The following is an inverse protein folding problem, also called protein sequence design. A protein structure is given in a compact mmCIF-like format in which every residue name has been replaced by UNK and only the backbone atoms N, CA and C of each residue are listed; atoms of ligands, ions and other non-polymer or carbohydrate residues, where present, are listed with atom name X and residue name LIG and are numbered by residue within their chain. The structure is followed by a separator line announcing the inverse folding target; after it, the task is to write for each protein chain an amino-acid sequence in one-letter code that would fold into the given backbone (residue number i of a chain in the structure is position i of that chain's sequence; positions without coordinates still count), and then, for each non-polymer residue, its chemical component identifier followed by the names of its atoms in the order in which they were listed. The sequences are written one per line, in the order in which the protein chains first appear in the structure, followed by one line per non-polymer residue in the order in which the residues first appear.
data_IF_987178780111
#
_entry.id   IF_987178780111
#
_cell.length_a   1.000
_cell.length_b   1.000
_cell.length_c   1.000
_cell.angle_alpha   90.00
_cell.angle_beta   90.00
_cell.angle_gamma   90.00
#
_symmetry.space_group_name_H-M   'P 1'
#
loop_
_entity.id
_entity.type
_entity.pdbx_description
1 polymer ?
#
# COMPACT_ATOMS: atom_id res chain seq x y z
N UNK A 1 9.01 -18.62 20.15
CA UNK A 1 7.92 -17.46 20.37
C UNK A 1 7.08 -18.08 21.19
N UNK A 2 6.53 -19.37 21.08
CA UNK A 2 4.65 -19.56 21.32
C UNK A 2 5.17 -20.13 23.39
N UNK A 3 6.71 -20.50 23.28
CA UNK A 3 6.79 -20.77 25.00
C UNK A 3 7.25 -19.47 25.38
N UNK A 4 7.46 -18.35 24.90
CA UNK A 4 7.51 -17.05 25.95
C UNK A 4 6.44 -16.09 25.38
N UNK A 5 5.55 -16.60 25.12
CA UNK A 5 4.12 -15.71 24.74
C UNK A 5 3.39 -14.83 25.82
N UNK A 6 3.65 -15.41 27.23
CA UNK A 6 2.71 -14.78 27.96
C UNK A 6 3.84 -13.43 28.92
N UNK A 7 5.16 -14.38 28.82
CA UNK A 7 6.05 -12.65 29.04
C UNK A 7 6.06 -11.97 27.91
N UNK A 8 5.99 -12.40 26.85
CA UNK A 8 6.33 -11.18 25.71
C UNK A 8 5.22 -10.32 25.57
N UNK A 9 3.58 -11.02 26.07
CA UNK A 9 2.35 -10.36 26.26
C UNK A 9 2.83 -9.18 27.13
N UNK A 10 3.00 -9.64 28.67
CA UNK A 10 3.26 -9.04 29.75
C UNK A 10 4.34 -7.56 29.37
N UNK A 11 5.45 -7.88 29.19
CA UNK A 11 6.56 -6.69 28.94
C UNK A 11 6.14 -5.64 27.52
N UNK A 12 5.07 -6.24 26.72
CA UNK A 12 4.65 -5.30 25.64
C UNK A 12 3.36 -4.17 26.87
N UNK A 13 2.64 -4.78 27.61
CA UNK A 13 1.61 -4.26 28.09
C UNK A 13 2.78 -3.69 28.94
N UNK A 14 3.32 -3.57 29.69
CA UNK A 14 4.70 -2.36 31.18
C UNK A 14 4.42 -1.40 29.41
N UNK A 15 5.78 -1.60 28.71
CA UNK A 15 6.28 -0.72 28.09
C UNK A 15 5.17 0.17 27.18
N UNK A 16 4.55 -0.63 26.75
CA UNK A 16 3.13 0.36 25.79
C UNK A 16 2.49 1.10 26.25
N UNK A 17 1.60 0.90 27.83
CA UNK A 17 0.76 0.99 28.42
C UNK A 17 -0.13 0.22 27.71
N UNK A 18 -0.58 -0.33 26.99
CA UNK A 18 -1.68 -0.38 26.08
C UNK A 18 -2.06 -1.76 27.27
N UNK A 19 -3.78 -1.79 27.58
CA UNK A 19 -4.25 -2.99 28.17
C UNK A 19 -4.61 -4.17 27.16
N UNK A 20 -4.77 -3.77 26.26
CA UNK A 20 -5.13 -5.14 25.28
C UNK A 20 -4.18 -5.19 23.98
N UNK A 21 -4.28 -6.77 24.20
CA UNK A 21 -3.14 -7.16 23.22
C UNK A 21 -3.59 -8.55 22.30
N UNK A 22 -4.26 -8.52 20.87
CA UNK A 22 -4.58 -9.49 20.31
C UNK A 22 -3.34 -10.29 19.31
N UNK A 23 -3.68 -11.55 19.53
CA UNK A 23 -2.93 -12.24 18.76
C UNK A 23 -3.11 -12.34 17.37
N UNK A 24 -2.67 -12.49 16.00
CA UNK A 24 -2.81 -13.04 14.72
C UNK A 24 -1.91 -13.83 14.46
N UNK A 25 -1.73 -14.90 14.86
CA UNK A 25 -0.96 -16.03 14.27
C UNK A 25 -1.81 -17.27 13.70
N UNK A 26 -2.45 -17.09 12.47
CA UNK A 26 -3.05 -18.02 11.74
C UNK A 26 -2.48 -18.03 10.17
N UNK A 27 -0.94 -17.79 10.28
CA UNK A 27 -0.45 -17.96 9.18
C UNK A 27 -0.30 -19.77 8.98
N UNK A 28 0.29 -20.04 7.87
CA UNK A 28 0.50 -21.13 7.47
C UNK A 28 1.99 -21.76 7.71
N UNK A 29 2.61 -20.80 7.94
CA UNK A 29 4.41 -21.01 8.45
C UNK A 29 4.31 -21.73 9.74
N UNK A 30 3.21 -21.75 10.71
CA UNK A 30 3.30 -21.92 12.04
C UNK A 30 2.61 -23.75 12.01
N UNK A 31 2.74 -24.09 11.14
CA UNK A 31 2.42 -25.56 10.94
C UNK A 31 3.75 -25.61 10.64
N UNK A 32 4.51 -25.22 10.29
CA UNK A 32 5.87 -25.90 9.80
C UNK A 32 6.65 -26.20 11.08
N UNK A 33 6.15 -25.47 12.02
CA UNK A 33 6.76 -25.39 13.23
C UNK A 33 5.93 -26.48 14.23
N UNK A 34 4.40 -27.11 13.67
CA UNK A 34 3.69 -28.20 14.26
C UNK A 34 3.01 -27.40 15.43
N UNK A 35 3.04 -26.04 14.91
CA UNK A 35 1.78 -24.94 16.16
C UNK A 35 0.29 -24.68 15.22
N UNK A 36 -0.15 -25.07 16.07
CA UNK A 36 -1.77 -24.45 15.58
C UNK A 36 -2.04 -23.34 15.28
N UNK A 37 -3.06 -23.11 14.33
CA UNK A 37 -3.40 -21.76 14.22
C UNK A 37 -3.77 -20.87 15.19
N UNK A 38 -3.57 -19.86 15.64
CA UNK A 38 -4.37 -19.06 17.14
C UNK A 38 -4.47 -17.64 16.92
N UNK A 39 -5.80 -17.50 17.11
CA UNK A 39 -6.16 -15.74 16.98
C UNK A 39 -7.28 -15.73 18.20
N UNK A 40 -7.13 -14.11 18.66
CA UNK A 40 -7.61 -13.74 19.87
C UNK A 40 -7.08 -12.90 20.84
N UNK A 41 -7.71 -12.36 21.73
CA UNK A 41 -6.91 -11.60 22.85
C UNK A 41 -6.50 -12.54 23.83
N UNK A 42 -4.93 -12.06 23.84
CA UNK A 42 -4.20 -12.46 25.10
C UNK A 42 -3.79 -11.50 26.36
N UNK A 43 -4.55 -10.57 26.11
CA UNK A 43 -4.63 -9.31 27.44
C UNK A 43 -6.08 -8.29 27.10
N UNK A 44 -6.41 -8.50 27.78
CA UNK A 44 -7.87 -7.54 27.74
C UNK A 44 -8.78 -7.97 27.00
N UNK A 45 -9.71 -7.39 26.41
CA UNK A 45 -11.14 -7.57 25.53
C UNK A 45 -11.84 -6.48 25.13
N UNK A 46 -12.72 -6.60 24.07
CA UNK A 46 -13.58 -5.33 23.28
C UNK A 46 -13.57 -5.69 22.21
N UNK A 47 -13.96 -4.70 21.51
CA UNK A 47 -14.00 -4.90 19.90
C UNK A 47 -12.83 -4.67 18.89
N UNK A 48 -12.41 -5.93 18.26
CA UNK A 48 -11.31 -5.87 16.90
C UNK A 48 -11.42 -4.53 16.07
N UNK A 49 -12.56 -3.85 15.69
CA UNK A 49 -12.77 -2.60 14.92
C UNK A 49 -12.55 -1.75 15.72
N UNK A 50 -11.47 -0.34 15.10
CA UNK A 50 -11.62 0.57 15.38
C UNK A 50 -11.22 1.67 14.59
N UNK A 51 -11.15 2.67 14.90
CA UNK A 51 -10.44 4.22 14.17
C UNK A 51 -9.04 4.34 14.42
N UNK A 52 -8.11 4.95 13.51
CA UNK A 52 -7.52 5.28 13.61
C UNK A 52 -7.09 6.71 13.38
N UNK A 53 -6.35 8.16 13.54
CA UNK A 53 -6.41 9.00 13.04
C UNK A 53 -4.24 9.13 12.26
N UNK A 54 -4.54 9.77 11.18
CA UNK A 54 -3.28 9.46 10.19
C UNK A 54 -3.93 11.21 9.21
N UNK A 55 -2.54 11.87 9.65
CA UNK A 55 -2.44 12.87 8.65
C UNK A 55 -3.56 13.87 9.06
N UNK A 56 -4.48 14.17 9.78
CA UNK A 56 -5.87 14.62 9.67
C UNK A 56 -6.64 14.33 9.22
N UNK A 57 -6.87 12.38 8.42
CA UNK A 57 -8.50 12.31 8.43
C UNK A 57 -8.18 10.43 9.66
N UNK A 58 -9.42 10.25 9.47
CA UNK A 58 -9.70 8.90 10.03
C UNK A 58 -9.83 7.56 9.09
N UNK A 59 -9.52 6.62 9.50
CA UNK A 59 -9.32 5.63 8.72
C UNK A 59 -10.03 4.17 9.72
N UNK A 60 -11.09 3.48 9.36
CA UNK A 60 -11.64 2.35 10.32
C UNK A 60 -10.56 0.81 9.46
N UNK A 61 -10.52 0.37 10.70
CA UNK A 61 -10.19 -0.70 10.10
C UNK A 61 -10.40 -2.09 11.81
N UNK A 62 -9.97 -3.33 11.18
CA UNK A 62 -10.43 -4.78 11.71
C UNK A 62 -9.20 -5.46 11.86
N UNK A 63 -8.85 -5.46 13.10
CA UNK A 63 -7.17 -6.30 13.31
C UNK A 63 -7.67 -7.97 13.28
N UNK A 64 -8.87 -8.21 13.66
CA UNK A 64 -9.28 -9.75 13.43
C UNK A 64 -9.40 -10.31 12.10
N UNK A 65 -10.05 -8.94 11.35
CA UNK A 65 -10.80 -9.75 9.84
C UNK A 65 -9.54 -8.73 8.89
N UNK A 66 -8.76 -7.82 9.13
CA UNK A 66 -8.20 -7.11 8.20
C UNK A 66 -7.12 -8.19 7.88
N UNK A 67 -6.39 -7.91 6.81
CA UNK A 67 -5.58 -8.68 6.26
C UNK A 67 -3.89 -8.42 6.92
N UNK A 68 -3.23 -9.07 7.24
CA UNK A 68 -2.42 -8.89 8.45
C UNK A 68 -2.28 -8.74 9.98
N UNK A 69 -2.28 -7.07 10.12
CA UNK A 69 -2.83 -6.58 11.52
C UNK A 69 -4.12 -5.01 11.15
N UNK A 70 -4.40 -5.31 9.77
CA UNK A 70 -5.60 -4.62 9.24
C UNK A 70 -5.57 -3.23 8.55
N UNK A 71 -4.45 -3.03 8.71
CA UNK A 71 -3.43 -1.92 8.29
C UNK A 71 -1.87 -1.66 8.08
N UNK A 72 -1.64 -0.68 6.83
CA UNK A 72 -0.25 -0.92 6.09
C UNK A 72 0.45 0.17 6.76
N UNK A 73 0.72 0.49 8.09
CA UNK A 73 1.53 1.65 8.54
C UNK A 73 2.89 2.20 8.12
N UNK A 74 3.31 1.17 7.95
CA UNK A 74 4.71 1.31 7.00
C UNK A 74 4.84 2.25 5.63
N UNK A 75 3.48 2.88 5.37
CA UNK A 75 3.17 3.64 4.24
C UNK A 75 2.46 4.73 4.80
N UNK A 76 2.25 5.17 5.92
CA UNK A 76 1.63 6.26 6.51
C UNK A 76 2.21 7.47 6.19
N UNK A 77 3.57 7.85 6.03
CA UNK A 77 4.56 9.02 5.58
C UNK A 77 4.21 8.89 4.15
N UNK A 78 4.62 7.90 2.94
CA UNK A 78 3.43 7.98 1.72
C UNK A 78 2.71 8.51 0.92
N UNK A 79 1.57 8.06 2.53
CA UNK A 79 0.22 8.34 1.73
C UNK A 79 -0.13 10.17 2.32
N UNK A 80 0.77 10.44 3.27
CA UNK A 80 0.93 12.08 3.62
C UNK A 80 1.62 13.15 2.39
N UNK A 81 2.60 12.03 1.63
CA UNK A 81 3.69 12.67 0.83
C UNK A 81 2.80 12.91 -0.85
N UNK A 82 1.77 11.41 -0.72
CA UNK A 82 0.76 11.60 -1.95
C UNK A 82 0.07 12.01 -1.73
N UNK A 83 -0.63 12.52 -0.77
CA UNK A 83 -1.68 13.87 -0.82
C UNK A 83 -1.26 15.12 -1.01
N UNK A 84 -0.01 15.50 -0.80
CA UNK A 84 0.90 17.40 -0.70
C UNK A 84 1.20 17.37 -1.92
N UNK A 85 1.66 15.86 -3.02
CA UNK A 85 1.68 16.12 -4.37
C UNK A 85 0.44 15.94 -5.38
N UNK A 86 -0.47 15.66 -4.81
CA UNK A 86 -1.96 15.65 -5.21
C UNK A 86 -2.13 17.24 -5.15
N UNK A 87 -2.58 17.51 -3.97
CA UNK A 87 -2.81 19.55 -3.55
C UNK A 87 -2.03 20.15 -4.29
N UNK A 88 -0.74 19.70 -4.75
CA UNK A 88 0.20 20.79 -5.25
C UNK A 88 0.50 21.18 -6.69
N UNK A 89 0.15 19.96 -7.28
CA UNK A 89 -0.74 19.60 -8.52
C UNK A 89 -2.03 19.77 -8.94
N UNK A 90 -2.71 19.70 -8.14
CA UNK A 90 -4.16 19.81 -8.24
C UNK A 90 -4.45 18.82 -9.31
N UNK A 91 -4.24 17.62 -8.66
CA UNK A 91 -4.97 16.69 -9.47
C UNK A 91 -6.25 16.04 -9.58
N UNK A 92 -6.99 15.99 -10.92
CA UNK A 92 -8.81 15.63 -10.81
C UNK A 92 -9.05 14.58 -11.11
N UNK A 93 -7.86 13.57 -11.60
CA UNK A 93 -8.11 12.45 -12.04
C UNK A 93 -7.13 11.25 -11.51
N UNK A 94 -7.00 10.43 -10.34
CA UNK A 94 -6.55 9.87 -9.32
C UNK A 94 -7.38 8.51 -9.32
N UNK A 95 -6.14 7.61 -9.81
CA UNK A 95 -5.55 5.68 -10.13
C UNK A 95 -5.21 5.08 -8.97
N UNK A 96 -5.61 4.59 -7.52
CA UNK A 96 -5.20 3.75 -7.09
C UNK A 96 -5.20 2.43 -6.91
N UNK A 97 -4.06 1.82 -7.43
CA UNK A 97 -4.38 0.37 -7.76
C UNK A 97 -3.58 -0.50 -6.26
N UNK A 98 -4.40 -1.56 -6.19
CA UNK A 98 -4.09 -2.57 -4.83
C UNK A 98 -4.69 -1.87 -3.85
N UNK A 99 -5.61 -1.05 -4.21
CA UNK A 99 -5.80 -0.08 -3.70
C UNK A 99 -6.39 -0.22 -1.90
N UNK A 100 -6.74 -1.32 -1.45
CA UNK A 100 -6.93 -2.77 -0.12
C UNK A 100 -7.88 -1.67 0.27
N UNK A 101 -7.83 -0.90 1.64
CA UNK A 101 -8.97 -0.10 2.66
C UNK A 101 -8.97 1.02 2.28
N UNK A 102 -8.42 1.50 0.99
CA UNK A 102 -8.42 2.82 0.57
C UNK A 102 -7.51 3.69 1.23
N UNK A 103 -6.44 3.57 2.04
CA UNK A 103 -5.28 4.81 2.27
C UNK A 103 -5.09 5.81 1.75
N UNK A 104 -4.83 5.66 0.24
CA UNK A 104 -4.17 6.43 -0.38
C UNK A 104 -5.43 7.28 -1.04
N UNK A 105 -6.51 6.58 -1.33
CA UNK A 105 -7.73 6.79 -1.59
C UNK A 105 -7.85 8.36 -0.66
N UNK A 106 -8.01 7.71 0.36
CA UNK A 106 -8.50 8.58 1.37
C UNK A 106 -7.47 10.09 0.99
N UNK A 107 -6.48 9.64 1.07
CA UNK A 107 -4.99 10.66 1.03
C UNK A 107 -5.58 11.97 -0.24
N UNK A 108 -5.62 10.73 -1.31
CA UNK A 108 -5.98 11.97 -2.79
C UNK A 108 -7.20 12.65 -2.19
N UNK A 109 -8.16 12.35 -1.87
CA UNK A 109 -9.87 12.97 -1.56
C UNK A 109 -8.93 14.29 -0.79
N UNK A 110 -8.44 13.71 -0.08
CA UNK A 110 -7.86 14.80 1.26
C UNK A 110 -6.72 16.05 0.52
N UNK A 111 -6.47 15.47 -0.40
CA UNK A 111 -5.31 16.40 -1.54
C UNK A 111 -6.36 17.42 -2.39
N UNK A 112 -7.58 16.89 -2.09
CA UNK A 112 -8.46 17.70 -3.47
C UNK A 112 -8.49 17.34 -4.95
N UNK A 113 -8.62 15.62 -4.93
CA UNK A 113 -9.03 15.05 -6.16
C UNK A 113 -9.90 15.09 -6.35
N UNK A 114 -10.48 15.68 -7.92
CA UNK A 114 -11.81 15.58 -8.28
C UNK A 114 -12.38 14.43 -7.90
N UNK A 115 -11.95 13.09 -8.60
CA UNK A 115 -12.31 11.44 -8.91
C UNK A 115 -10.64 11.30 -8.36
N UNK A 116 -11.54 9.93 -7.79
CA UNK A 116 -10.55 8.94 -7.45
C UNK A 116 -11.12 7.13 -7.88
N UNK A 117 -10.44 6.69 -8.67
CA UNK A 117 -10.84 5.61 -8.64
C UNK A 117 -10.01 4.34 -8.00
N UNK A 118 -10.16 3.35 -7.59
CA UNK A 118 -9.71 2.46 -6.64
C UNK A 118 -9.69 1.30 -7.18
N UNK A 119 -8.54 0.54 -7.40
CA UNK A 119 -8.66 -1.31 -7.51
C UNK A 119 -8.55 -1.84 -6.95
N UNK A 120 -8.90 -3.19 -6.73
CA UNK A 120 -8.58 -4.07 -5.63
C UNK A 120 -9.24 -5.33 -6.29
N UNK A 121 -9.05 -6.86 -5.92
CA UNK A 121 -9.80 -8.26 -5.73
C UNK A 121 -10.13 -8.28 -4.88
N UNK A 122 -10.37 -7.49 -3.77
CA UNK A 122 -10.98 -7.66 -2.58
C UNK A 122 -12.47 -7.36 -2.70
N UNK A 123 -13.67 -7.89 -2.50
CA UNK A 123 -14.92 -7.39 -2.32
C UNK A 123 -15.11 -6.29 -0.80
N UNK A 124 -14.22 -7.37 0.18
CA UNK A 124 -14.53 -6.45 1.45
C UNK A 124 -12.92 -5.55 1.71
N UNK A 125 -12.29 -5.61 1.20
CA UNK A 125 -11.60 -4.42 1.72
C UNK A 125 -11.96 -2.87 0.41
N UNK A 126 -12.40 -3.21 -0.19
CA UNK A 126 -13.11 -2.06 -1.15
C UNK A 126 -14.62 -1.72 -0.07
N UNK A 127 -15.06 -2.37 0.23
CA UNK A 127 -15.93 -2.15 1.22
C UNK A 127 -15.54 -1.31 2.33
N UNK A 128 -14.85 -1.88 2.67
CA UNK A 128 -13.84 -0.97 4.16
C UNK A 128 -13.61 0.60 2.95
N UNK A 129 -12.86 0.45 1.93
CA UNK A 129 -12.43 1.73 1.50
C UNK A 129 -13.68 2.57 1.41
N UNK A 130 -14.66 2.66 0.78
CA UNK A 130 -16.32 2.98 0.77
C UNK A 130 -16.60 3.63 2.38
N UNK A 131 -16.13 2.58 3.16
CA UNK A 131 -16.35 3.26 4.66
C UNK A 131 -15.57 4.41 5.33
N UNK A 132 -14.23 4.13 4.82
CA UNK A 132 -13.33 5.24 5.21
C UNK A 132 -13.55 6.43 4.36
N UNK A 133 -13.91 6.53 2.85
CA UNK A 133 -14.43 7.69 2.32
C UNK A 133 -15.47 8.03 3.16
N UNK A 134 -16.39 7.51 3.43
CA UNK A 134 -17.83 8.15 4.09
C UNK A 134 -17.43 8.64 5.34
N UNK A 135 -16.26 7.69 6.39
CA UNK A 135 -15.86 8.48 7.64
C UNK A 135 -15.10 9.59 7.63
N UNK A 136 -14.54 9.91 5.94
CA UNK A 136 -13.86 11.51 6.23
C UNK A 136 -14.90 12.10 5.30
N UNK A 137 -16.43 11.77 5.75
CA UNK A 137 -17.52 13.01 4.91
C UNK A 137 -17.29 13.09 3.42
N UNK A 138 -16.44 12.70 2.89
CA UNK A 138 -16.28 12.78 1.07
C UNK A 138 -17.20 12.68 0.69
N UNK A 139 -17.69 13.23 -0.42
CA UNK A 139 -18.32 12.60 -1.90
C UNK A 139 -18.30 11.46 -1.99
N UNK A 140 -19.39 10.17 -2.19
CA UNK A 140 -19.20 9.04 -2.66
C UNK A 140 -19.04 9.40 -4.36
N UNK A 141 -19.79 10.26 -4.32
CA UNK A 141 -19.72 10.49 -5.93
C UNK A 141 -18.41 10.60 -6.46
N UNK A 142 -17.41 11.46 -6.14
CA UNK A 142 -15.82 10.93 -6.07
C UNK A 142 -14.98 9.81 -5.75
N UNK A 143 -15.84 8.86 -5.64
CA UNK A 143 -14.87 7.75 -5.53
C UNK A 143 -15.41 6.62 -6.38
N UNK A 144 -14.78 5.83 -6.85
CA UNK A 144 -15.01 4.53 -7.84
C UNK A 144 -14.56 3.59 -7.46
N UNK A 145 -15.11 2.57 -6.93
CA UNK A 145 -14.45 1.17 -6.51
C UNK A 145 -14.88 0.17 -7.85
N UNK A 146 -13.27 -0.76 -7.91
CA UNK A 146 -13.64 -1.82 -9.00
C UNK A 146 -12.97 -2.57 -7.85
N UNK A 147 -14.06 -4.15 -8.22
CA UNK A 147 -13.67 -5.59 -7.79
C UNK A 147 -13.24 -6.22 -9.17
N UNK A 148 -11.72 -6.09 -9.05
CA UNK A 148 -11.00 -6.12 -10.76
C UNK A 148 -9.59 -6.64 -10.38
N UNK A 149 -8.97 -7.05 -11.52
CA UNK A 149 -7.70 -7.57 -11.63
C UNK A 149 -7.23 -6.04 -12.36
N UNK A 150 -6.16 -5.82 -11.32
CA UNK A 150 -5.13 -4.34 -11.86
C UNK A 150 -4.61 -3.91 -12.99
N UNK A 151 -3.88 -5.43 -13.70
CA UNK A 151 -3.41 -5.35 -14.71
C UNK A 151 -4.37 -5.56 -16.36
N UNK A 152 -5.03 -6.13 -15.74
CA UNK A 152 -6.83 -6.21 -17.36
C UNK A 152 -7.24 -4.78 -16.77
N UNK A 153 -7.14 -4.39 -15.78
CA UNK A 153 -7.80 -3.02 -15.79
C UNK A 153 -7.27 -2.08 -16.15
N UNK A 154 -5.58 -1.75 -16.18
CA UNK A 154 -4.75 -0.81 -17.11
C UNK A 154 -5.38 -1.23 -18.21
N UNK A 155 -5.06 -2.50 -18.63
CA UNK A 155 -4.83 -2.27 -20.47
C UNK A 155 -6.15 -1.74 -20.81
N UNK A 156 -7.62 -2.30 -20.21
CA UNK A 156 -9.01 -1.91 -20.50
C UNK A 156 -9.19 0.05 -20.47
N UNK A 157 -8.45 0.63 -19.72
CA UNK A 157 -8.11 1.96 -18.79
C UNK A 157 -7.39 2.69 -20.47
N UNK A 158 -6.38 1.82 -20.79
CA UNK A 158 -5.28 2.36 -21.87
C UNK A 158 -6.44 2.35 -23.48
N UNK A 159 -7.08 1.10 -23.35
CA UNK A 159 -7.97 0.85 -24.83
C UNK A 159 -9.10 2.21 -24.81
N UNK A 160 -9.60 2.59 -23.65
CA UNK A 160 -10.86 3.91 -23.33
C UNK A 160 -9.91 4.81 -23.22
N UNK A 161 -8.58 4.70 -24.19
CA UNK A 161 -7.88 6.71 -24.06
C UNK A 161 -8.10 7.12 -22.80
N UNK A 162 -8.00 6.38 -21.67
CA UNK A 162 -8.09 6.90 -20.04
C UNK A 162 -7.09 7.62 -19.84
N UNK A 163 -7.10 8.79 -18.65
CA UNK A 163 -5.73 9.44 -18.22
C UNK A 163 -5.84 9.57 -16.68
N UNK A 164 -4.41 9.72 -16.51
CA UNK A 164 -5.29 10.47 -14.97
C UNK A 164 -3.76 11.15 -14.59
N UNK A 165 -4.12 12.10 -13.37
CA UNK A 165 -3.04 13.53 -13.07
C UNK A 165 -2.22 12.37 -12.02
N UNK A 166 -2.85 11.68 -11.22
CA UNK A 166 -1.80 10.73 -10.26
C UNK A 166 -2.10 9.03 -10.02
N UNK A 167 -1.37 8.37 -9.94
CA UNK A 167 -1.36 6.94 -10.02
C UNK A 167 -0.56 6.19 -8.91
N UNK A 168 -1.34 5.47 -8.27
CA UNK A 168 0.02 4.62 -6.93
C UNK A 168 -0.49 3.19 -7.57
N UNK A 169 0.87 2.89 -7.55
CA UNK A 169 0.89 1.13 -7.67
C UNK A 169 1.78 0.64 -6.67
N UNK A 170 0.82 -0.22 -5.93
CA UNK A 170 1.26 -0.63 -4.29
C UNK A 170 1.03 -2.37 -4.38
N UNK A 171 1.44 -3.01 -5.37
CA UNK A 171 1.38 -4.27 -5.69
C UNK A 171 1.56 -5.12 -4.15
N UNK A 172 0.95 -6.67 -3.84
CA UNK A 172 1.29 -7.15 -3.26
C UNK A 172 2.84 -7.91 -3.61
N UNK A 173 3.50 -8.83 -2.54
CA UNK A 173 4.88 -8.65 -2.49
C UNK A 173 4.94 -10.22 -3.64
N UNK A 174 5.63 -9.54 -5.11
CA UNK A 174 5.83 -10.58 -6.17
C UNK A 174 6.95 -11.52 -6.26
N UNK A 175 7.91 -11.02 -5.67
CA UNK A 175 9.17 -11.69 -5.23
C UNK A 175 9.46 -12.08 -3.66
N UNK A 176 8.96 -13.17 -3.05
CA UNK A 176 9.17 -13.63 -1.70
C UNK A 176 10.94 -13.69 -1.36
N UNK A 177 11.65 -14.39 -2.42
CA UNK A 177 12.71 -14.75 -2.56
C UNK A 177 13.75 -13.95 -3.86
N UNK A 178 14.71 -14.47 -3.80
CA UNK A 178 15.43 -14.26 -4.96
C UNK A 178 15.56 -14.83 -6.09
N UNK A 179 15.01 -15.79 -5.96
CA UNK A 179 14.77 -17.05 -6.84
C UNK A 179 13.34 -16.61 -7.72
N UNK A 180 13.11 -15.82 -6.98
CA UNK A 180 11.70 -15.53 -7.92
C UNK A 180 11.80 -13.75 -8.75
N UNK A 181 13.04 -13.18 -8.54
CA UNK A 181 13.43 -11.88 -9.08
C UNK A 181 13.38 -11.56 -10.20
N UNK A 182 13.48 -12.48 -11.41
CA UNK A 182 13.46 -12.24 -12.72
C UNK A 182 11.77 -12.21 -13.30
N UNK A 183 10.76 -13.05 -12.28
CA UNK A 183 9.78 -13.27 -12.86
C UNK A 183 8.95 -12.35 -12.30
N UNK A 184 9.46 -11.67 -11.37
CA UNK A 184 8.84 -10.60 -10.49
C UNK A 184 9.33 -9.25 -11.29
N UNK A 185 10.52 -9.14 -11.64
CA UNK A 185 11.04 -7.60 -12.54
C UNK A 185 10.50 -8.02 -14.04
N UNK A 186 9.66 -8.60 -14.31
CA UNK A 186 8.94 -8.58 -15.53
C UNK A 186 7.70 -8.15 -14.96
N UNK A 187 6.62 -8.71 -14.27
CA UNK A 187 5.88 -8.25 -13.45
C UNK A 187 5.30 -6.10 -13.03
N UNK A 188 6.70 -6.19 -12.31
CA UNK A 188 6.84 -5.09 -11.86
C UNK A 188 7.07 -3.80 -13.77
N UNK A 189 7.75 -4.56 -14.04
CA UNK A 189 7.94 -3.66 -15.36
C UNK A 189 6.73 -3.31 -16.31
N UNK A 190 6.12 -4.69 -16.64
CA UNK A 190 4.70 -4.53 -16.91
C UNK A 190 4.00 -3.42 -16.14
N UNK A 191 3.87 -3.43 -14.57
CA UNK A 191 2.67 -2.66 -14.03
C UNK A 191 2.98 -1.12 -14.06
N UNK A 192 4.44 -0.95 -14.06
CA UNK A 192 4.70 0.66 -14.24
C UNK A 192 4.69 1.10 -15.75
N UNK A 193 4.88 0.09 -16.93
CA UNK A 193 4.57 1.03 -18.05
C UNK A 193 3.50 0.93 -18.32
N UNK A 194 2.30 0.02 -18.20
CA UNK A 194 1.10 0.56 -18.15
C UNK A 194 0.41 2.18 -16.97
N UNK A 195 1.07 1.76 -16.22
CA UNK A 195 0.73 3.22 -15.23
C UNK A 195 1.44 4.24 -15.98
N UNK A 196 2.74 4.41 -16.46
CA UNK A 196 3.63 5.63 -17.12
C UNK A 196 2.48 6.09 -18.33
N UNK A 197 2.15 4.83 -19.21
CA UNK A 197 1.04 5.55 -20.43
C UNK A 197 0.14 5.80 -19.81
N UNK A 198 -0.64 5.44 -18.97
CA UNK A 198 -1.52 6.36 -18.46
C UNK A 198 -1.50 7.37 -17.58
N UNK A 199 -0.60 8.01 -17.67
CA UNK A 199 -0.48 8.95 -16.90
C UNK A 199 -0.48 10.48 -17.48
N UNK A 200 -1.19 11.76 -17.60
CA UNK A 200 -1.19 12.98 -18.23
C UNK A 200 0.58 13.32 -18.35
N UNK A 201 0.98 14.54 -19.30
CA UNK A 201 2.02 14.84 -19.33
C UNK A 201 2.15 15.77 -17.61
N UNK A 202 3.08 15.73 -17.21
CA UNK A 202 2.97 16.46 -15.59
C UNK A 202 2.57 15.75 -14.74
N UNK A 203 1.83 14.63 -14.62
CA UNK A 203 1.14 14.14 -14.11
C UNK A 203 2.57 12.95 -12.85
N UNK A 204 1.87 12.82 -11.72
CA UNK A 204 2.97 11.69 -11.05
C UNK A 204 2.59 10.40 -10.66
N UNK A 205 3.56 9.34 -11.15
CA UNK A 205 3.32 8.04 -10.63
C UNK A 205 3.85 8.16 -9.15
N UNK A 206 3.39 6.98 -8.28
CA UNK A 206 4.19 6.85 -7.05
C UNK A 206 4.33 4.94 -7.09
N UNK A 207 5.05 4.54 -7.14
CA UNK A 207 5.22 3.04 -7.32
C UNK A 207 6.68 2.47 -6.21
N UNK A 208 5.40 1.21 -5.74
CA UNK A 208 5.85 0.69 -4.23
C UNK A 208 6.42 -0.79 -5.25
N UNK A 209 7.61 -1.58 -4.27
CA UNK A 209 8.18 -3.11 -4.00
C UNK A 209 8.35 -3.28 -2.28
N UNK A 210 7.11 -4.16 -2.09
CA UNK A 210 7.73 -4.73 -0.85
C UNK A 210 8.56 -6.15 -0.66
N UNK A 211 8.77 -6.32 -2.20
CA UNK A 211 9.20 -7.85 -2.14
C UNK A 211 10.91 -7.68 -2.08
N UNK A 212 11.45 -8.50 -0.60
CA UNK A 212 12.76 -8.72 -0.71
C UNK A 212 13.55 -8.77 -1.27
N UNK A 213 13.29 -10.07 -2.63
CA UNK A 213 14.01 -10.72 -3.53
C UNK A 213 14.40 -9.54 -5.11
N UNK A 214 13.89 -7.81 -4.47
CA UNK A 214 13.91 -7.26 -5.17
C UNK A 214 14.80 -5.69 -4.35
N UNK A 215 15.73 -5.55 -4.63
CA UNK A 215 16.48 -4.18 -3.99
C UNK A 215 16.41 -3.38 -4.57
N UNK A 216 16.98 -2.26 -4.15
CA UNK A 216 16.65 -0.68 -4.15
C UNK A 216 16.96 -0.44 -5.40
N UNK A 217 18.10 -1.01 -5.98
CA UNK A 217 18.66 -0.37 -7.39
C UNK A 217 18.36 -1.21 -8.31
N UNK A 218 17.48 -2.52 -8.11
CA UNK A 218 17.00 -3.54 -9.22
C UNK A 218 15.72 -2.47 -9.88
N UNK A 219 14.76 -2.30 -8.65
CA UNK A 219 14.15 -1.70 -8.47
C UNK A 219 13.73 -0.45 -9.83
N UNK A 220 14.66 0.73 -9.00
CA UNK A 220 14.95 1.68 -9.83
C UNK A 220 15.17 1.09 -11.01
N UNK A 221 16.05 0.31 -11.39
CA UNK A 221 16.39 -0.37 -13.19
C UNK A 221 14.96 -0.65 -14.00
N UNK A 222 14.16 -1.00 -13.10
CA UNK A 222 13.19 -2.09 -13.26
C UNK A 222 11.96 -0.78 -13.77
N UNK A 223 11.89 0.35 -13.21
CA UNK A 223 10.82 1.36 -13.89
C UNK A 223 11.62 2.49 -14.45
N UNK A 224 12.80 2.50 -14.51
CA UNK A 224 13.33 3.67 -15.47
C UNK A 224 13.20 2.14 -16.65
N UNK A 225 13.41 1.40 -16.81
CA UNK A 225 12.84 0.81 -18.14
C UNK A 225 11.93 0.48 -18.60
N UNK A 226 11.00 0.38 -17.31
CA UNK A 226 9.25 0.65 -17.94
C UNK A 226 9.33 1.83 -18.60
N UNK A 227 9.88 3.10 -18.23
CA UNK A 227 9.41 4.09 -19.14
C UNK A 227 10.21 4.47 -20.28
N UNK A 228 10.81 3.54 -20.40
CA UNK A 228 11.74 3.64 -21.95
C UNK A 228 10.57 2.82 -22.97
N UNK A 229 10.21 1.51 -22.54
CA UNK A 229 9.40 0.55 -23.04
C UNK A 229 7.85 1.10 -23.18
N UNK A 230 7.65 2.36 -22.28
CA UNK A 230 6.47 2.99 -22.53
C UNK A 230 6.68 4.37 -23.22
N UNK A 231 8.04 4.69 -23.78
CA UNK A 231 8.53 5.84 -24.60
C UNK A 231 7.68 7.30 -23.61
N UNK A 232 7.92 7.42 -22.45
CA UNK A 232 7.36 8.25 -21.57
C UNK A 232 9.08 8.35 -21.07
N UNK A 233 9.43 10.19 -20.98
CA UNK A 233 10.57 10.54 -20.30
C UNK A 233 9.82 10.85 -18.86
N UNK A 234 10.34 10.69 -17.85
CA UNK A 234 10.45 10.98 -16.69
C UNK A 234 11.43 11.61 -15.46
N UNK A 235 11.15 12.04 -14.74
CA UNK A 235 12.05 12.47 -13.59
C UNK A 235 11.76 11.54 -12.26
N UNK A 236 12.42 10.72 -11.74
CA UNK A 236 12.73 10.50 -9.94
C UNK A 236 12.18 11.17 -9.24
N UNK A 237 11.73 12.13 -8.88
CA UNK A 237 11.08 13.35 -7.49
C UNK A 237 12.36 13.41 -6.34
N UNK A 238 11.54 11.83 -5.93
CA UNK A 238 12.16 11.22 -4.43
C UNK A 238 11.86 9.97 -4.36
N UNK A 239 12.63 9.34 -3.64
CA UNK A 239 12.83 7.32 -3.03
C UNK A 239 11.78 7.59 -1.79
N UNK A 240 10.91 6.88 -1.60
CA UNK A 240 10.18 6.25 -0.20
C UNK A 240 10.41 5.07 0.14
N UNK A 241 10.28 4.95 1.35
CA UNK A 241 10.62 3.30 2.41
C UNK A 241 9.76 3.74 3.49
N UNK A 242 9.72 2.98 4.13
CA UNK A 242 9.11 2.43 5.59
C UNK A 242 8.92 3.95 6.16
N UNK A 243 7.41 3.58 6.81
CA UNK A 243 7.61 4.99 8.08
C UNK A 243 8.81 4.74 8.76
N UNK A 244 9.05 5.89 9.79
CA UNK A 244 9.94 5.39 10.89
C UNK A 244 9.20 4.88 12.11
N UNK A 245 8.25 4.04 12.25
CA UNK A 245 7.90 3.25 12.91
C UNK A 245 8.34 1.84 12.40
N UNK A 246 8.82 1.92 11.37
CA UNK A 246 8.86 0.18 10.53
C UNK A 246 10.83 0.82 10.57
N UNK A 247 11.43 0.96 11.32
CA UNK A 247 12.87 1.17 11.08
C UNK A 247 14.08 0.14 10.67
N UNK A 248 14.80 0.38 9.80
CA UNK A 248 16.01 -0.46 9.39
C UNK A 248 16.95 -0.95 10.65
N UNK A 249 17.25 -2.26 11.05
CA UNK A 249 18.74 -2.02 12.08
C UNK A 249 19.78 -1.97 11.48
N UNK A 250 20.92 -1.33 11.99
CA UNK A 250 22.23 -1.65 11.23
C UNK A 250 22.64 -3.23 11.49
N UNK A 251 22.26 -4.02 12.11
CA UNK A 251 22.12 -5.34 12.64
C UNK A 251 21.31 -6.60 11.48
N UNK A 252 20.38 -5.68 10.70
CA UNK A 252 18.94 -6.52 10.51
C UNK A 252 19.06 -5.06 9.01
N UNK A 253 19.82 -5.43 7.49
CA UNK A 253 19.67 -4.59 6.84
C UNK A 253 18.24 -5.09 5.91
N UNK A 254 18.17 -6.78 6.48
CA UNK A 254 16.69 -6.72 5.19
C UNK A 254 15.63 -5.88 5.91
N UNK A 255 15.21 -5.21 7.00
CA UNK A 255 14.47 -4.71 6.98
C UNK A 255 14.08 -3.41 6.34
N UNK A 256 15.20 -3.21 5.47
CA UNK A 256 14.52 -2.53 4.07
C UNK A 256 13.74 -3.15 3.09
N UNK A 257 12.91 -3.35 3.53
CA UNK A 257 11.99 -4.52 2.44
C UNK A 257 10.90 -3.12 1.47
N UNK A 258 10.29 -2.11 1.82
CA UNK A 258 9.49 -1.35 1.28
C UNK A 258 10.68 -0.70 0.26
N UNK A 259 10.03 -0.17 -0.60
CA UNK A 259 10.99 0.60 -1.25
C UNK A 259 9.91 1.54 -2.12
N UNK A 260 10.13 2.83 -2.45
CA UNK A 260 8.95 3.24 -3.48
C UNK A 260 9.31 4.65 -4.18
N UNK A 261 9.09 4.77 -4.94
CA UNK A 261 9.69 5.88 -6.07
C UNK A 261 8.05 7.05 -6.58
N UNK A 262 8.66 8.42 -6.49
CA UNK A 262 7.78 9.25 -6.70
C UNK A 262 8.37 9.62 -8.41
N UNK A 263 7.46 9.15 -9.52
CA UNK A 263 8.21 9.38 -10.39
C UNK A 263 7.32 10.76 -11.06
N UNK A 264 7.52 11.43 -11.80
CA UNK A 264 7.03 12.85 -12.82
C UNK A 264 7.07 12.33 -13.90
N UNK A 265 5.77 12.39 -15.04
CA UNK A 265 6.20 12.32 -16.44
C UNK A 265 6.63 13.72 -16.73
N UNK A 266 7.39 13.85 -17.45
CA UNK A 266 7.61 14.59 -18.20
C UNK A 266 6.95 14.82 -19.28
N UNK A 267 6.75 16.84 -19.81
CA UNK A 267 5.28 17.13 -20.70
C UNK A 267 5.69 16.56 -22.45
#
# INVERSE_FOLDING_TARGET
MERWKDLIADALIELTGCPRLYERSDTSSRELDGLKPATGWLRGDGPTAFELEEHGWRLGLDIAQGHKTGYYLDQRDSRGIFRDHVQRLGCREVLNCFSYTGGFSVAALAGGAGQVTSIDSSGPALAQAAANVALNGFDAGRSTLLDADVNASLRRFLDEGRRFDAIVLDPPKLAPTAAHAERAARAYKDLNRLGLKLLNPGGVLFTFSCSGGIGVELFHKIVASAGIDAGVDGAILQRLGGAPDHPMTLAFPEGEYLKGLVVMRQA
#
